data_IF_758805572542
#
_entry.id   IF_758805572542
#
_cell.length_a   1.000
_cell.length_b   1.000
_cell.length_c   1.000
_cell.angle_alpha   90.00
_cell.angle_beta   90.00
_cell.angle_gamma   90.00
#
_symmetry.space_group_name_H-M   'P 1'
#
loop_
_entity.id
_entity.type
_entity.pdbx_description
1 polymer ?
#
# COMPACT_ATOMS: atom_id res chain seq x y z
N UNK A 1 6.77 16.07 -1.94
CA UNK A 1 7.61 17.23 -0.49
C UNK A 1 7.43 16.59 0.78
N UNK A 2 8.25 16.82 2.01
CA UNK A 2 8.08 16.97 3.51
C UNK A 2 6.52 17.57 3.68
N UNK A 3 5.93 17.18 4.96
CA UNK A 3 4.79 17.40 5.62
C UNK A 3 5.21 17.34 6.68
N UNK A 4 4.07 18.19 7.88
CA UNK A 4 4.02 18.30 9.00
C UNK A 4 2.67 17.68 9.38
N UNK A 5 2.74 16.06 10.14
CA UNK A 5 1.41 15.36 10.69
C UNK A 5 1.92 14.18 11.27
N UNK A 6 0.86 13.46 12.25
CA UNK A 6 1.40 12.24 12.89
C UNK A 6 2.15 11.36 12.12
N UNK A 7 3.19 10.69 12.78
CA UNK A 7 3.61 9.49 12.54
C UNK A 7 2.86 8.88 11.41
N UNK A 8 1.57 7.79 12.03
CA UNK A 8 0.99 7.36 11.34
C UNK A 8 -0.26 7.85 10.20
N UNK A 9 -0.13 8.85 10.28
CA UNK A 9 -0.69 9.79 8.97
C UNK A 9 0.22 9.84 7.77
N UNK A 10 1.52 10.34 7.99
CA UNK A 10 2.81 10.17 7.47
C UNK A 10 3.15 9.33 6.83
N UNK A 11 3.44 8.19 7.59
CA UNK A 11 3.40 6.99 6.82
C UNK A 11 2.33 6.17 6.07
N UNK A 12 1.27 6.52 5.94
CA UNK A 12 0.05 5.91 5.46
C UNK A 12 -0.10 7.03 4.61
N UNK A 13 0.51 8.36 4.13
CA UNK A 13 0.42 8.96 3.32
C UNK A 13 1.78 8.58 2.37
N UNK A 14 2.80 8.09 2.75
CA UNK A 14 3.77 7.95 1.93
C UNK A 14 3.74 6.46 1.60
N UNK A 15 2.75 5.61 1.90
CA UNK A 15 2.33 4.63 1.58
C UNK A 15 3.50 3.63 1.93
N UNK A 16 3.98 3.68 3.68
CA UNK A 16 5.34 2.57 3.92
C UNK A 16 4.56 2.13 5.77
N UNK A 17 3.15 2.15 5.59
CA UNK A 17 2.25 1.59 6.63
C UNK A 17 2.56 -0.03 6.55
N UNK A 18 2.23 -0.54 7.59
CA UNK A 18 2.19 -2.40 7.44
C UNK A 18 1.51 -2.81 6.21
N UNK A 19 0.21 -2.16 6.29
CA UNK A 19 -0.49 -2.62 5.05
C UNK A 19 -0.25 -2.05 3.81
N UNK A 20 0.54 -0.93 3.02
CA UNK A 20 1.40 -1.05 2.05
C UNK A 20 2.34 -2.33 1.86
N UNK A 21 3.50 -2.33 2.79
CA UNK A 21 3.97 -3.34 3.00
C UNK A 21 3.76 -5.08 2.41
N UNK A 22 2.35 -5.19 3.44
CA UNK A 22 1.40 -6.47 2.88
C UNK A 22 1.24 -6.50 1.41
N UNK A 23 0.76 -5.64 1.04
CA UNK A 23 0.26 -5.98 -0.42
C UNK A 23 1.64 -5.63 -1.22
N UNK A 24 2.70 -5.20 -1.18
CA UNK A 24 3.52 -5.04 -1.99
C UNK A 24 4.67 -6.44 -2.12
N UNK A 25 4.03 -6.92 -0.72
CA UNK A 25 4.70 -8.51 -0.49
C UNK A 25 4.11 -9.61 -1.49
N UNK A 26 2.39 -9.64 -1.27
CA UNK A 26 1.32 -10.27 -1.99
C UNK A 26 1.69 -10.22 -3.75
N UNK A 27 2.12 -8.93 -4.02
CA UNK A 27 2.13 -8.33 -5.33
C UNK A 27 3.41 -9.26 -5.73
N UNK A 28 4.42 -9.25 -4.84
CA UNK A 28 5.55 -10.03 -5.42
C UNK A 28 5.68 -11.47 -5.69
N UNK A 29 4.56 -11.67 -4.63
CA UNK A 29 4.56 -13.53 -4.63
C UNK A 29 3.33 -13.81 -5.57
N UNK A 30 2.09 -13.05 -6.19
CA UNK A 30 1.78 -12.87 -7.45
C UNK A 30 2.78 -13.14 -9.18
N UNK A 31 3.79 -12.03 -9.03
CA UNK A 31 4.51 -12.47 -9.97
C UNK A 31 5.48 -13.53 -10.13
N UNK A 32 5.58 -13.91 -8.75
CA UNK A 32 5.94 -15.28 -8.45
C UNK A 32 5.18 -16.77 -9.05
N UNK A 33 3.98 -16.41 -9.56
CA UNK A 33 2.41 -17.64 -9.52
C UNK A 33 2.57 -17.97 -7.82
N UNK A 34 2.96 -17.40 -6.97
CA UNK A 34 2.54 -18.31 -5.55
C UNK A 34 1.52 -17.94 -4.92
N UNK A 35 0.66 -16.93 -5.74
CA UNK A 35 -0.05 -16.53 -5.00
C UNK A 35 -1.34 -15.61 -5.66
N UNK A 36 -2.36 -15.57 -5.54
CA UNK A 36 -3.69 -14.86 -6.61
C UNK A 36 -4.35 -13.27 -6.69
N UNK A 37 -4.44 -12.59 -7.36
CA UNK A 37 -4.87 -11.81 -7.09
C UNK A 37 -6.02 -10.96 -6.22
N UNK A 38 -6.91 -11.51 -6.09
CA UNK A 38 -7.54 -12.02 -5.08
C UNK A 38 -7.63 -12.02 -3.81
N UNK A 39 -6.06 -12.13 -3.19
CA UNK A 39 -5.56 -12.06 -2.29
C UNK A 39 -5.14 -10.75 -1.93
N UNK A 40 -4.70 -9.87 -3.17
CA UNK A 40 -4.05 -8.71 -3.35
C UNK A 40 -5.52 -7.68 -3.06
N UNK A 41 -6.40 -8.22 -3.77
CA UNK A 41 -7.67 -7.41 -3.49
C UNK A 41 -7.84 -7.23 -2.05
N UNK A 42 -7.99 -8.74 -1.42
CA UNK A 42 -8.65 -8.68 -0.12
C UNK A 42 -7.45 -7.90 0.99
N UNK A 43 -6.34 -7.69 0.83
CA UNK A 43 -5.69 -7.11 1.88
C UNK A 43 -5.84 -5.67 1.57
N UNK A 44 -5.92 -5.18 0.27
CA UNK A 44 -6.24 -4.02 -0.33
C UNK A 44 -7.40 -3.42 1.19
N UNK A 45 -8.63 -4.05 0.66
CA UNK A 45 -10.13 -4.13 1.15
C UNK A 45 -9.45 -4.03 2.92
N UNK A 46 -8.91 -4.73 3.52
CA UNK A 46 -8.76 -5.10 4.66
C UNK A 46 -7.87 -3.88 5.49
N UNK A 47 -7.30 -3.57 4.35
CA UNK A 47 -5.83 -2.48 4.47
C UNK A 47 -6.80 -1.03 4.59
N UNK A 48 -7.47 -1.33 4.13
CA UNK A 48 -8.46 0.26 3.40
C UNK A 48 -7.38 0.92 2.59
N UNK A 49 -6.60 0.64 2.14
CA UNK A 49 -5.56 1.01 1.16
C UNK A 49 -6.46 1.75 -0.55
N UNK A 50 -6.06 3.12 -0.83
CA UNK A 50 -6.93 3.52 -2.08
C UNK A 50 -5.71 3.27 -3.16
N UNK A 51 -5.92 2.42 -4.12
CA UNK A 51 -4.96 1.96 -4.93
C UNK A 51 -5.33 3.10 -6.07
N UNK A 52 -6.50 4.20 -6.02
CA UNK A 52 -5.84 5.76 -7.12
C UNK A 52 -5.74 6.81 -6.05
N UNK A 53 -4.92 6.62 -4.81
CA UNK A 53 -4.34 7.97 -4.20
C UNK A 53 -3.59 8.82 -5.67
N UNK A 54 -3.15 9.92 -5.09
CA UNK A 54 -2.31 10.53 -5.88
C UNK A 54 -0.76 10.25 -5.76
N UNK A 55 -0.09 9.98 -6.85
CA UNK A 55 1.55 9.27 -6.29
C UNK A 55 2.16 10.57 -5.43
N UNK A 56 2.61 9.93 -3.90
CA UNK A 56 3.60 10.82 -2.70
C UNK A 56 4.33 11.83 -3.07
N UNK A 57 4.75 11.05 -4.64
CA UNK A 57 6.39 12.29 -4.98
C UNK A 57 5.91 13.16 -5.70
N UNK A 58 5.18 13.26 -6.79
CA UNK A 58 4.17 13.63 -7.63
C UNK A 58 3.32 14.87 -7.24
N UNK A 59 3.47 15.18 -6.02
CA UNK A 59 2.35 16.15 -4.91
C UNK A 59 3.65 17.23 -4.17
#
# INVERSE_FOLDING_TARGET
MGRSDTREALRRYFEVDAGHVVVGVLSALAADGLCGAEEIEAAIARHGINPEADDPLAV
#
